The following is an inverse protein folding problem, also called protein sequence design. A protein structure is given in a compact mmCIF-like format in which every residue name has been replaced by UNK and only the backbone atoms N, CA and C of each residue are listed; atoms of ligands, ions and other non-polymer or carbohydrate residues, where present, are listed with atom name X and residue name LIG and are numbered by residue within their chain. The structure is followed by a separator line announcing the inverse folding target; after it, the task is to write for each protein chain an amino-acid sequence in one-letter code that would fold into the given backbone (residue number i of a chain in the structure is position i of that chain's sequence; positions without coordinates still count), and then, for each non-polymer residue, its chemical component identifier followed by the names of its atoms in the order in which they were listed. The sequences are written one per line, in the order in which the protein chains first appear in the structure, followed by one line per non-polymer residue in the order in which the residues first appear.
data_IF_120653859858
#
_entry.id   IF_120653859858
#
_cell.length_a   1.000
_cell.length_b   1.000
_cell.length_c   1.000
_cell.angle_alpha   90.00
_cell.angle_beta   90.00
_cell.angle_gamma   90.00
#
_symmetry.space_group_name_H-M   'P 1'
#
loop_
_entity.id
_entity.type
_entity.pdbx_description
1 polymer ?
#
# COMPACT_ATOMS: atom_id res chain seq x y z
N UNK A 1 -9.18 5.56 18.81
CA UNK A 1 -7.62 4.27 18.05
C UNK A 1 -8.84 2.37 18.22
N UNK A 2 -8.49 2.32 16.84
CA UNK A 2 -9.55 0.83 17.03
C UNK A 2 -9.13 -0.31 17.83
N UNK A 3 -9.96 -0.88 18.16
CA UNK A 3 -9.32 -2.07 19.33
C UNK A 3 -9.11 -2.94 18.22
N UNK A 4 -7.83 -3.47 18.12
CA UNK A 4 -7.74 -4.39 17.39
C UNK A 4 -7.60 -6.27 17.83
N UNK A 5 -8.83 -6.76 17.85
CA UNK A 5 -8.67 -8.23 18.02
C UNK A 5 -8.11 -8.99 17.31
N UNK A 6 -7.64 -10.17 17.56
CA UNK A 6 -7.08 -11.45 17.03
C UNK A 6 -7.78 -11.68 15.94
N UNK A 7 -7.50 -11.90 14.25
CA UNK A 7 -6.15 -11.99 14.46
C UNK A 7 -5.48 -10.83 13.55
N UNK A 8 -5.97 -9.85 13.91
CA UNK A 8 -5.34 -8.36 13.86
C UNK A 8 -4.31 -7.86 15.05
N UNK A 9 -3.67 -7.31 14.56
CA UNK A 9 -2.34 -6.75 15.31
C UNK A 9 -1.71 -5.60 15.07
N UNK A 10 -1.66 -4.27 15.49
CA UNK A 10 -0.72 -3.32 15.54
C UNK A 10 1.22 -4.39 14.78
N UNK A 11 1.77 -3.50 13.57
CA UNK A 11 3.23 -4.10 13.27
C UNK A 11 3.72 -3.30 14.36
N UNK A 12 4.90 -4.21 14.38
CA UNK A 12 6.11 -3.49 15.61
C UNK A 12 6.96 -3.66 14.89
N UNK A 13 8.54 -2.92 15.07
CA UNK A 13 9.48 -3.23 14.37
C UNK A 13 10.26 -4.68 13.97
N UNK A 14 9.91 -5.40 14.85
CA UNK A 14 10.30 -7.09 14.66
C UNK A 14 9.56 -7.79 13.31
N UNK A 15 8.33 -6.78 12.93
CA UNK A 15 7.82 -7.75 11.81
C UNK A 15 8.17 -6.78 10.09
N UNK A 16 9.66 -6.37 10.58
CA UNK A 16 10.08 -5.83 9.64
C UNK A 16 10.52 -6.50 8.01
N UNK A 17 10.90 -7.36 8.19
CA UNK A 17 11.23 -8.27 7.45
C UNK A 17 9.61 -8.79 6.60
N UNK A 18 8.71 -9.32 7.26
CA UNK A 18 7.90 -9.58 6.47
C UNK A 18 6.81 -8.33 5.82
N UNK A 19 6.90 -7.40 6.26
CA UNK A 19 6.22 -5.96 5.79
C UNK A 19 7.27 -5.45 4.62
N UNK A 20 8.49 -6.11 4.42
CA UNK A 20 9.48 -5.29 3.44
C UNK A 20 8.97 -6.21 1.90
N UNK A 21 8.57 -7.63 2.29
CA UNK A 21 8.07 -9.17 1.79
C UNK A 21 6.67 -8.46 1.09
N UNK A 22 6.35 -8.17 2.06
CA UNK A 22 4.63 -8.00 1.51
C UNK A 22 4.35 -6.41 0.50
N UNK A 23 5.49 -5.80 0.80
CA UNK A 23 5.59 -4.06 0.09
C UNK A 23 5.85 -4.85 -1.57
N UNK A 24 7.02 -5.84 -1.30
CA UNK A 24 7.25 -6.47 -2.90
C UNK A 24 6.72 -6.46 -3.77
N UNK A 25 5.52 -7.60 -3.39
CA UNK A 25 4.03 -8.24 -3.26
C UNK A 25 3.06 -6.96 -3.98
N UNK A 26 3.01 -6.28 -3.28
CA UNK A 26 1.87 -5.34 -3.33
C UNK A 26 2.40 -4.72 -4.31
N UNK A 27 3.32 -3.97 -4.72
CA UNK A 27 4.08 -3.35 -5.60
C UNK A 27 4.77 -3.65 -6.56
N UNK A 28 4.50 -4.78 -6.73
CA UNK A 28 5.12 -5.63 -8.11
C UNK A 28 6.78 -5.46 -8.48
N UNK A 29 7.33 -5.05 -7.87
CA UNK A 29 8.59 -5.54 -7.74
C UNK A 29 9.15 -4.04 -8.04
N UNK A 30 8.27 -2.73 -8.04
CA UNK A 30 8.50 -1.14 -7.51
C UNK A 30 9.55 -0.98 -6.37
N UNK A 31 9.04 -1.91 -5.51
CA UNK A 31 9.87 -1.02 -4.32
C UNK A 31 11.06 -2.27 -4.30
N UNK A 32 11.32 -3.30 -4.75
CA UNK A 32 12.74 -3.70 -4.74
C UNK A 32 13.79 -2.65 -5.65
N UNK A 33 13.10 -2.43 -6.91
CA UNK A 33 13.95 -1.87 -7.91
C UNK A 33 14.20 -0.51 -7.11
N UNK A 34 13.54 0.37 -6.40
CA UNK A 34 13.93 1.41 -5.64
C UNK A 34 15.08 1.29 -4.75
N UNK A 35 14.89 0.50 -3.65
CA UNK A 35 15.79 0.16 -2.74
C UNK A 35 17.04 -0.52 -3.34
N UNK A 36 16.91 -1.33 -4.72
CA UNK A 36 18.40 -1.22 -5.48
C UNK A 36 19.06 0.09 -5.73
N UNK A 37 18.70 0.57 -6.53
CA UNK A 37 18.94 2.05 -6.94
C UNK A 37 19.53 3.06 -5.37
N UNK A 38 18.55 2.55 -4.18
CA UNK A 38 19.29 3.17 -3.22
C UNK A 38 20.53 2.69 -2.49
N UNK A 39 20.78 1.38 -2.57
CA UNK A 39 21.80 0.66 -2.16
C UNK A 39 23.22 0.62 -2.79
N UNK A 40 22.81 1.10 -4.14
CA UNK A 40 23.92 0.53 -5.59
C UNK A 40 24.56 -0.44 -5.83
N UNK A 41 25.45 -0.83 -6.13
CA UNK A 41 26.16 -2.05 -7.10
C UNK A 41 26.23 -3.01 -5.42
N UNK A 42 26.18 -4.37 -5.49
CA UNK A 42 26.12 -5.11 -4.30
C UNK A 42 25.48 -5.03 -3.05
N UNK A 43 24.78 -3.69 -3.11
CA UNK A 43 24.31 -3.90 -1.98
C UNK A 43 23.15 -4.83 -1.49
N UNK A 44 22.66 -4.96 -0.21
CA UNK A 44 21.56 -5.29 0.40
C UNK A 44 20.19 -4.69 0.14
N UNK A 45 19.55 -4.84 -0.98
CA UNK A 45 18.11 -3.95 -1.41
C UNK A 45 17.33 -4.36 -0.18
N UNK A 46 17.01 -5.84 0.34
CA UNK A 46 16.63 -5.87 1.53
C UNK A 46 16.44 -5.28 3.09
N UNK A 47 17.86 -4.63 3.45
CA UNK A 47 18.22 -4.07 4.23
C UNK A 47 17.71 -2.51 4.18
N UNK A 48 17.37 -2.27 2.93
CA UNK A 48 16.71 -0.75 2.98
C UNK A 48 15.47 -1.03 3.27
N UNK A 49 14.92 -2.28 2.63
CA UNK A 49 13.15 -2.48 2.93
C UNK A 49 13.42 -2.40 4.10
N UNK A 50 13.67 -3.04 4.82
CA UNK A 50 13.69 -3.64 6.35
C UNK A 50 14.18 -2.50 7.05
N UNK A 51 15.02 -1.53 6.66
CA UNK A 51 15.35 -0.28 7.54
C UNK A 51 14.00 0.88 7.12
N UNK A 52 13.18 0.75 6.14
CA UNK A 52 12.31 1.80 5.43
C UNK A 52 10.96 1.24 6.43
N UNK A 53 10.70 -0.06 6.79
CA UNK A 53 9.46 -0.70 7.91
C UNK A 53 9.94 -0.29 9.05
N UNK A 54 11.28 -0.22 9.99
CA UNK A 54 11.19 0.05 10.78
C UNK A 54 11.17 1.69 11.31
N UNK A 55 11.03 2.40 10.29
CA UNK A 55 10.73 3.90 10.43
C UNK A 55 9.65 4.43 11.19
N UNK A 56 9.80 5.38 11.93
CA UNK A 56 8.69 5.98 12.85
C UNK A 56 7.73 6.89 12.21
N UNK A 57 8.26 7.25 10.94
CA UNK A 57 7.44 8.03 10.08
C UNK A 57 7.73 8.13 8.83
N UNK A 58 6.93 8.37 7.88
CA UNK A 58 6.46 8.12 6.22
C UNK A 58 5.89 6.90 5.66
N UNK A 59 5.42 7.06 4.74
CA UNK A 59 4.53 6.00 4.10
C UNK A 59 4.44 4.61 4.69
N UNK A 60 6.13 3.98 4.12
CA UNK A 60 5.97 2.82 4.65
C UNK A 60 7.16 2.67 5.69
N UNK A 61 6.08 2.74 6.94
CA UNK A 61 6.35 2.41 8.12
C UNK A 61 5.22 1.61 9.07
N UNK A 62 6.11 0.74 9.97
CA UNK A 62 5.61 -0.24 10.46
C UNK A 62 3.81 0.62 11.42
N UNK A 63 4.71 1.37 11.89
CA UNK A 63 3.91 2.95 12.42
C UNK A 63 1.83 3.37 11.75
N UNK A 64 2.32 2.67 10.28
CA UNK A 64 0.85 2.94 9.65
C UNK A 64 0.74 1.56 9.12
N UNK A 65 1.42 0.38 9.76
CA UNK A 65 0.93 -1.12 9.76
C UNK A 65 -0.04 -1.93 10.43
N UNK A 66 -1.09 -2.31 9.67
CA UNK A 66 -1.69 -3.66 10.54
C UNK A 66 -1.46 -5.33 9.86
N UNK A 67 -1.05 -6.13 10.79
CA UNK A 67 -0.85 -7.23 9.95
C UNK A 67 -1.82 -8.08 10.40
N UNK A 68 -1.98 -9.09 9.63
CA UNK A 68 -3.26 -10.36 10.14
C UNK A 68 -1.99 -11.62 10.39
N UNK A 69 -1.99 -11.97 11.66
CA UNK A 69 -1.69 -12.97 12.02
C UNK A 69 -2.19 -14.81 11.94
N UNK A 70 -1.44 -15.54 11.45
CA UNK A 70 -1.74 -17.16 11.49
C UNK A 70 -1.06 -17.78 12.03
N UNK A 71 -1.28 -18.66 13.13
CA UNK A 71 -0.39 -19.25 13.58
C UNK A 71 0.88 -18.69 14.16
N UNK A 72 0.82 -17.42 14.47
CA UNK A 72 2.06 -16.64 15.02
C UNK A 72 2.78 -15.89 14.36
N UNK A 73 2.54 -16.37 12.94
CA UNK A 73 3.10 -15.73 11.29
C UNK A 73 2.21 -14.63 10.62
N UNK A 74 3.09 -13.83 10.31
CA UNK A 74 2.38 -12.88 9.16
C UNK A 74 1.94 -13.35 8.52
N UNK A 75 0.53 -13.62 7.73
CA UNK A 75 -0.39 -13.98 6.77
C UNK A 75 -0.11 -12.68 5.80
N UNK A 76 -0.77 -11.49 6.47
CA UNK A 76 -1.37 -10.55 5.40
C UNK A 76 -0.60 -9.33 5.82
N UNK A 77 -0.84 -8.43 5.50
CA UNK A 77 -0.78 -6.78 5.80
C UNK A 77 -1.32 -5.61 5.30
N UNK A 78 -1.53 -4.84 5.82
CA UNK A 78 -2.25 -3.12 5.39
C UNK A 78 -1.66 -2.49 5.71
N UNK A 79 -0.85 -1.58 4.89
CA UNK A 79 -0.47 -0.29 5.02
C UNK A 79 -1.18 0.94 4.59
N UNK A 80 -1.81 2.03 5.58
CA UNK A 80 -2.32 3.04 5.14
C UNK A 80 -2.10 4.28 6.02
N UNK A 81 -2.92 5.02 5.64
CA UNK A 81 -2.99 6.30 6.57
C UNK A 81 -3.86 7.50 5.61
N UNK A 82 -4.20 8.51 6.68
CA UNK A 82 -5.22 9.35 6.03
C UNK A 82 -4.08 10.30 4.90
N UNK A 83 -4.81 10.81 3.32
CA UNK A 83 -4.01 11.79 3.16
C UNK A 83 -4.73 13.04 2.97
N UNK A 84 -3.73 14.63 2.82
CA UNK A 84 -4.03 15.75 3.44
C UNK A 84 -5.63 15.86 2.95
N UNK A 85 -6.13 17.12 3.29
CA UNK A 85 -7.20 17.68 3.19
C UNK A 85 -7.17 18.69 1.72
N UNK A 86 -5.70 18.79 1.11
CA UNK A 86 -5.92 19.38 0.26
C UNK A 86 -5.26 18.83 -0.73
N UNK A 87 -5.00 18.96 -2.01
CA UNK A 87 -3.95 18.53 -3.00
C UNK A 87 -2.84 19.38 -2.35
N UNK A 88 -1.57 18.36 -2.71
CA UNK A 88 -0.22 19.07 -2.51
C UNK A 88 0.30 19.51 -3.69
N UNK A 89 1.15 20.15 -3.89
CA UNK A 89 2.33 20.46 -5.15
C UNK A 89 2.91 19.63 -5.26
N UNK A 90 3.36 19.46 -6.40
CA UNK A 90 4.25 18.02 -7.48
C UNK A 90 5.91 19.02 -7.69
N UNK A 91 6.62 19.01 -6.78
CA UNK A 91 8.24 19.76 -6.97
C UNK A 91 8.16 19.26 -8.34
N UNK A 92 9.45 20.23 -8.77
CA UNK A 92 9.78 19.70 -10.12
C UNK A 92 11.39 18.63 -9.73
N UNK A 93 11.17 18.63 -8.38
CA UNK A 93 12.67 18.07 -7.78
C UNK A 93 11.86 16.45 -7.90
N UNK A 94 10.74 15.87 -8.10
CA UNK A 94 9.96 14.76 -7.41
C UNK A 94 10.53 13.48 -8.80
N UNK A 95 10.99 12.69 -8.88
CA UNK A 95 11.50 11.93 -9.61
C UNK A 95 9.89 11.52 -10.36
N UNK A 96 10.52 11.51 -11.77
CA UNK A 96 9.32 11.10 -12.88
C UNK A 96 8.06 10.10 -12.39
N UNK A 97 8.99 9.01 -11.68
CA UNK A 97 8.23 7.50 -11.88
C UNK A 97 6.93 7.80 -10.52
N UNK A 98 7.24 9.08 -10.10
CA UNK A 98 6.19 9.21 -8.85
C UNK A 98 5.23 10.54 -8.90
N UNK A 99 5.08 10.92 -10.17
CA UNK A 99 4.37 12.33 -10.35
C UNK A 99 3.04 11.66 -10.74
N UNK A 100 2.86 10.12 -11.59
CA UNK A 100 1.24 9.68 -11.61
C UNK A 100 1.11 9.51 -10.25
N UNK A 101 1.52 9.08 -9.82
CA UNK A 101 1.14 8.44 -7.86
C UNK A 101 0.53 9.93 -7.23
N UNK A 102 0.95 10.81 -7.19
CA UNK A 102 0.94 12.09 -6.52
C UNK A 102 -0.12 12.70 -7.81
N UNK A 103 -0.19 12.40 -8.51
CA UNK A 103 -1.58 13.39 -9.37
C UNK A 103 -2.70 12.22 -9.25
N UNK A 104 -2.69 11.19 -8.81
CA UNK A 104 -3.81 10.90 -8.47
C UNK A 104 -4.11 10.32 -6.94
N UNK A 105 -2.82 10.63 -6.25
CA UNK A 105 -3.49 10.92 -4.43
C UNK A 105 -4.09 12.49 -4.62
N UNK A 106 -3.32 13.26 -5.16
CA UNK A 106 -4.20 14.96 -4.98
C UNK A 106 -5.49 14.66 -5.56
N UNK A 107 -6.66 13.72 -6.38
CA UNK A 107 -7.49 13.44 -6.51
C UNK A 107 -8.56 12.60 -5.62
N UNK A 108 -8.16 12.57 -4.63
CA UNK A 108 -8.31 11.56 -3.77
C UNK A 108 -8.38 12.62 -2.05
N UNK A 109 -8.51 13.55 -1.94
CA UNK A 109 -7.90 14.31 -0.47
C UNK A 109 -8.98 14.19 0.33
N UNK A 110 -8.50 14.34 1.65
CA UNK A 110 -9.17 13.72 2.91
C UNK A 110 -9.87 12.37 2.73
N UNK A 111 -9.07 11.36 2.13
CA UNK A 111 -9.46 10.20 1.94
C UNK A 111 -8.54 9.08 2.68
N UNK A 112 -8.86 7.90 3.12
CA UNK A 112 -7.89 6.93 4.20
C UNK A 112 -7.41 6.03 3.16
N UNK A 113 -6.16 6.67 2.73
CA UNK A 113 -5.35 5.31 1.60
C UNK A 113 -4.45 3.91 2.13
N UNK A 114 -5.06 3.34 1.42
CA UNK A 114 -4.96 1.81 1.22
C UNK A 114 -3.80 1.83 0.52
N UNK A 115 -2.18 2.28 0.69
CA UNK A 115 -0.90 1.95 0.21
C UNK A 115 -0.97 0.44 -0.37
N UNK A 116 -0.69 -0.18 0.60
CA UNK A 116 -0.21 -1.80 0.71
C UNK A 116 -1.32 -2.38 1.29
N UNK A 117 -1.82 -3.88 0.31
CA UNK A 117 -3.02 -4.75 0.50
C UNK A 117 -2.22 -5.90 0.17
N UNK A 118 -1.55 -6.63 0.97
CA UNK A 118 -0.94 -7.91 0.18
C UNK A 118 -1.21 -8.94 1.77
N UNK A 119 -1.22 -10.33 1.27
CA UNK A 119 -0.52 -11.98 1.38
C UNK A 119 0.27 -12.66 0.83
N UNK A 120 1.10 -13.28 1.57
CA UNK A 120 1.87 -14.63 1.23
C UNK A 120 1.52 -15.15 0.60
N UNK A 121 1.78 -15.76 -0.83
CA UNK A 121 1.10 -16.51 -1.86
C UNK A 121 0.45 -17.60 -1.31
N UNK A 122 0.59 -18.55 -0.35
CA UNK A 122 0.39 -19.46 0.45
C UNK A 122 -0.75 -19.03 1.23
N UNK A 123 -0.96 -17.77 1.52
CA UNK A 123 -2.12 -17.19 2.43
C UNK A 123 -3.17 -16.80 1.10
N UNK A 124 -2.98 -16.64 0.30
CA UNK A 124 -4.01 -15.96 -1.01
C UNK A 124 -5.28 -17.21 -1.38
N UNK A 125 -6.23 -16.19 -0.88
CA UNK A 125 -7.58 -16.59 -1.90
C UNK A 125 -8.33 -17.23 -0.30
N UNK A 126 -7.78 -16.95 0.84
CA UNK A 126 -8.69 -17.24 2.38
C UNK A 126 -8.99 -16.32 2.94
N UNK A 127 -9.51 -14.83 1.95
CA UNK A 127 -10.38 -13.59 2.21
C UNK A 127 -9.47 -12.78 3.40
N UNK A 128 -8.51 -12.90 3.57
CA UNK A 128 -7.31 -12.01 4.23
C UNK A 128 -7.37 -10.41 4.11
N UNK A 129 -7.58 -10.41 2.33
CA UNK A 129 -7.69 -9.31 1.84
C UNK A 129 -9.03 -8.64 2.10
N UNK A 130 -10.16 -8.75 2.13
CA UNK A 130 -11.26 -8.81 2.40
C UNK A 130 -11.35 -8.13 3.49
N UNK A 131 -11.42 -9.03 4.57
CA UNK A 131 -10.72 -8.62 6.03
C UNK A 131 -10.09 -7.41 6.55
N UNK A 132 -9.20 -7.17 5.85
CA UNK A 132 -7.85 -6.10 6.23
C UNK A 132 -8.59 -4.99 5.36
N UNK A 133 -9.70 -5.21 3.97
CA UNK A 133 -10.09 -3.84 3.79
C UNK A 133 -11.59 -3.25 4.81
N UNK A 134 -12.20 -4.44 5.41
CA UNK A 134 -12.88 -3.88 6.12
C UNK A 134 -12.50 -3.54 7.68
N UNK A 135 -11.43 -4.44 7.96
CA UNK A 135 -10.67 -3.48 8.72
C UNK A 135 -10.06 -1.57 8.53
N UNK A 136 -9.72 -1.34 7.18
CA UNK A 136 -9.50 -0.42 6.37
C UNK A 136 -10.31 0.62 6.96
N UNK A 137 -11.51 0.03 6.71
CA UNK A 137 -13.07 1.11 7.06
C UNK A 137 -13.32 1.63 8.04
N UNK A 138 -13.02 0.62 9.43
CA UNK A 138 -13.39 0.61 10.88
C UNK A 138 -12.31 1.94 10.96
N UNK A 139 -11.01 1.55 10.67
CA UNK A 139 -10.18 2.82 10.94
C UNK A 139 -10.46 4.09 10.24
N UNK A 140 -10.97 4.43 9.39
CA UNK A 140 -10.97 5.43 8.68
C UNK A 140 -12.54 6.04 9.39
N UNK A 141 -13.30 5.18 9.75
CA UNK A 141 -14.44 5.47 10.31
C UNK A 141 -14.69 6.24 11.39
N UNK A 142 -13.10 5.15 12.25
CA UNK A 142 -12.71 6.00 13.66
C UNK A 142 -11.99 7.23 13.94
N UNK A 143 -11.42 7.62 12.42
CA UNK A 143 -10.68 8.63 12.00
C UNK A 143 -11.85 9.45 11.48
N UNK A 144 -12.74 9.49 11.90
CA UNK A 144 -13.64 10.36 11.18
C UNK A 144 -14.03 10.64 9.45
N UNK A 145 -12.81 9.76 8.62
CA UNK A 145 -13.13 10.11 7.35
C UNK A 145 -14.33 8.76 7.06
N UNK A 146 -14.51 9.41 5.92
CA UNK A 146 -15.61 8.83 5.15
C UNK A 146 -15.83 8.38 3.69
N UNK A 147 -14.13 8.34 3.21
CA UNK A 147 -13.61 7.91 1.85
C UNK A 147 -13.13 6.60 2.30
N UNK A 148 -12.52 5.77 1.05
CA UNK A 148 -11.57 5.52 1.21
C UNK A 148 -10.45 5.56 -0.02
N UNK A 149 -9.60 5.73 -0.63
CA UNK A 149 -8.85 4.88 -1.61
C UNK A 149 -7.69 4.43 -1.97
N UNK A 150 -7.73 3.84 -3.03
CA UNK A 150 -6.80 2.81 -3.56
C UNK A 150 -6.07 3.08 -4.91
N UNK A 151 -4.37 2.97 -5.11
CA UNK A 151 -4.16 2.98 -6.22
C UNK A 151 -3.73 1.93 -7.00
N UNK A 152 -3.79 1.35 -7.74
CA UNK A 152 -3.47 -0.32 -8.44
C UNK A 152 -2.91 0.00 -9.88
N UNK A 153 -2.13 -1.06 -10.08
CA UNK A 153 -1.64 -1.52 -11.53
C UNK A 153 -3.01 -2.27 -12.37
N UNK A 154 -3.22 -1.62 -13.45
CA UNK A 154 -4.02 -2.20 -14.22
C UNK A 154 -3.94 -3.52 -15.13
N UNK A 155 -2.38 -3.95 -14.65
CA UNK A 155 -2.27 -5.71 -14.93
C UNK A 155 -2.60 -6.32 -13.42
N UNK A 156 -2.41 -5.94 -11.95
CA UNK A 156 -3.22 -6.28 -11.25
C UNK A 156 -4.56 -6.81 -11.39
N UNK A 157 -5.04 -7.63 -12.37
CA UNK A 157 -6.74 -7.58 -11.95
C UNK A 157 -7.17 -8.32 -10.88
N UNK A 158 -6.47 -9.28 -10.24
CA UNK A 158 -6.85 -10.11 -8.73
C UNK A 158 -6.92 -9.07 -7.74
N UNK A 159 -6.34 -7.93 -7.96
CA UNK A 159 -6.54 -6.92 -6.63
C UNK A 159 -7.78 -5.56 -7.13
N UNK A 160 -7.57 -5.63 -8.56
CA UNK A 160 -8.54 -5.16 -8.85
C UNK A 160 -10.24 -4.99 -8.80
N UNK A 161 -10.42 -6.87 -8.69
CA UNK A 161 -11.78 -7.73 -8.82
C UNK A 161 -11.84 -7.13 -7.56
N UNK A 162 -10.97 -7.49 -6.58
CA UNK A 162 -11.17 -7.61 -5.06
C UNK A 162 -11.77 -6.21 -4.43
N UNK A 163 -10.80 -5.37 -4.81
CA UNK A 163 -11.49 -3.83 -4.68
C UNK A 163 -12.90 -3.52 -5.49
N UNK A 164 -13.21 -4.40 -6.63
CA UNK A 164 -14.28 -4.23 -6.95
C UNK A 164 -15.62 -4.78 -6.37
N UNK A 165 -15.25 -5.51 -6.14
CA UNK A 165 -16.59 -6.62 -5.20
C UNK A 165 -16.36 -6.04 -3.46
N UNK A 166 -15.86 -5.60 -3.13
CA UNK A 166 -15.80 -4.60 -1.72
C UNK A 166 -15.89 -3.00 -1.77
N UNK A 167 -16.63 -3.05 -3.33
CA UNK A 167 -17.13 -1.44 -2.94
C UNK A 167 -16.50 -0.39 -3.47
N UNK A 168 -15.17 -0.35 -4.74
CA UNK A 168 -14.01 0.50 -4.51
C UNK A 168 -14.45 0.65 -6.27
N UNK A 169 -14.65 1.83 -6.90
CA UNK A 169 -14.95 2.63 -8.23
C UNK A 169 -13.93 3.33 -8.42
N UNK A 170 -13.20 2.44 -9.58
CA UNK A 170 -12.81 3.59 -10.60
C UNK A 170 -12.84 4.73 -10.91
N UNK A 171 -11.98 6.46 -10.38
CA UNK A 171 -11.91 7.69 -10.62
C UNK A 171 -11.25 8.12 -11.75
N UNK A 172 -10.08 7.70 -11.73
CA UNK A 172 -9.07 8.35 -12.77
C UNK A 172 -8.02 7.50 -13.14
N UNK A 173 -7.53 7.25 -14.05
CA UNK A 173 -5.77 6.70 -14.57
C UNK A 173 -5.25 7.78 -14.77
N UNK A 174 -3.58 7.36 -14.69
CA UNK A 174 -2.42 8.25 -15.19
C UNK A 174 -1.22 6.81 -16.12
N UNK A 175 -0.63 7.53 -16.99
CA UNK A 175 0.30 6.38 -17.30
C UNK A 175 1.52 6.34 -16.66
N UNK A 176 2.02 5.17 -16.31
CA UNK A 176 3.30 4.91 -15.32
C UNK A 176 4.22 5.37 -16.28
N UNK A 177 5.35 6.20 -15.63
CA UNK A 177 6.31 5.91 -15.75
C UNK A 177 7.32 5.38 -15.03
N UNK A 178 8.28 4.25 -15.94
CA UNK A 178 9.02 3.12 -15.46
C UNK A 178 10.18 3.20 -15.12
N UNK A 179 10.91 3.75 -16.11
CA UNK A 179 12.40 4.15 -16.20
C UNK A 179 12.54 2.64 -16.46
N UNK A 180 13.66 1.91 -16.16
CA UNK A 180 13.95 0.41 -15.89
C UNK A 180 13.48 -0.47 -15.36
N UNK A 181 12.51 -0.30 -14.60
CA UNK A 181 11.12 -0.86 -13.72
C UNK A 181 10.60 -1.86 -14.68
N UNK A 182 10.70 -3.04 -14.78
CA UNK A 182 10.27 -4.07 -15.49
C UNK A 182 8.40 -4.32 -14.67
N UNK A 183 7.53 -3.85 -15.73
CA UNK A 183 6.01 -4.05 -15.25
C UNK A 183 5.46 -4.36 -16.48
N UNK A 184 4.32 -5.54 -16.38
CA UNK A 184 3.40 -5.52 -17.62
C UNK A 184 2.66 -4.71 -17.56
N UNK A 185 1.94 -3.64 -16.30
CA UNK A 185 1.08 -2.76 -16.39
C UNK A 185 1.07 -2.03 -17.20
N UNK A 186 0.60 -0.91 -18.11
CA UNK A 186 0.78 0.54 -18.20
C UNK A 186 0.33 1.79 -17.67
N UNK A 187 -0.87 1.49 -16.84
CA UNK A 187 -1.27 2.04 -16.41
C UNK A 187 -1.86 2.34 -14.49
N UNK A 188 -1.32 3.31 -13.84
CA UNK A 188 -2.56 3.33 -11.94
C UNK A 188 -3.88 3.75 -11.98
N UNK A 189 -4.28 2.98 -11.20
CA UNK A 189 -5.55 2.99 -11.64
C UNK A 189 -5.71 3.55 -9.90
N UNK A 190 -6.41 4.97 -10.08
CA UNK A 190 -7.31 5.03 -8.72
C UNK A 190 -8.40 4.92 -8.07
N UNK A 191 -8.88 4.19 -7.22
CA UNK A 191 -10.13 3.42 -6.39
C UNK A 191 -10.38 4.25 -5.62
N UNK A 192 -11.51 4.99 -5.61
CA UNK A 192 -12.28 5.00 -4.05
C UNK A 192 -14.03 4.50 -4.06
N UNK A 193 -13.85 4.22 -2.54
CA UNK A 193 -15.01 4.12 -2.01
C UNK A 193 -15.13 4.95 -1.13
N UNK A 194 -16.87 5.24 -1.14
CA UNK A 194 -17.53 6.22 -0.23
C UNK A 194 -17.75 5.20 0.86
N UNK A 195 -18.09 5.73 2.10
CA UNK A 195 -18.89 4.51 3.25
C UNK A 195 -20.12 5.38 2.75
#
# INVERSE_FOLDING_TARGET
MVDLTPPFRPATPDDAQALAELVDFASEGLAPYLWAKATGPGGDLWAVGRERARRETGAFSYRNAVVLEREKRVAAALIGYPLPDAPEPIPDTMPAMFVPLQELENLAPATWYVNVLAAYPGERGRGHGSALLALAERIAAEAGIRALSIIVSDSNTGASRLYERTGYREVARRRKVKEDWHNPGTEWVLLLKRA
#
